data_IF_542783166319
#
_entry.id   IF_542783166319
#
_cell.length_a   1.000
_cell.length_b   1.000
_cell.length_c   1.000
_cell.angle_alpha   90.00
_cell.angle_beta   90.00
_cell.angle_gamma   90.00
#
_symmetry.space_group_name_H-M   'P 1'
#
loop_
_entity.id
_entity.type
_entity.pdbx_description
1 polymer ?
#
# COMPACT_ATOMS: atom_id res chain seq x y z
N UNK A 1 10.25 -33.60 -0.81
CA UNK A 1 9.16 -33.84 -1.04
C UNK A 1 8.26 -33.28 -0.60
N UNK A 2 7.14 -32.74 -0.73
CA UNK A 2 6.09 -32.11 -0.59
C UNK A 2 5.17 -33.12 1.19
N UNK A 3 4.87 -32.49 1.88
CA UNK A 3 4.02 -33.74 3.25
C UNK A 3 2.79 -32.55 4.05
N UNK A 4 2.71 -32.93 5.02
CA UNK A 4 1.20 -32.45 5.18
C UNK A 4 1.04 -30.85 6.02
N UNK A 5 2.43 -30.61 6.20
CA UNK A 5 2.71 -29.41 6.78
C UNK A 5 2.72 -28.17 5.51
N UNK A 6 2.91 -28.64 4.10
CA UNK A 6 2.47 -28.03 2.97
C UNK A 6 1.35 -27.30 2.47
N UNK A 7 0.54 -27.83 3.15
CA UNK A 7 -0.60 -27.61 3.01
C UNK A 7 -1.33 -25.95 3.17
N UNK A 8 -1.77 -25.48 2.13
CA UNK A 8 -1.96 -24.11 2.43
C UNK A 8 -1.35 -23.09 1.97
N UNK A 9 0.28 -24.00 1.53
CA UNK A 9 1.30 -23.12 0.69
C UNK A 9 0.97 -23.02 -0.52
N UNK A 10 1.96 -22.21 -1.17
CA UNK A 10 1.79 -21.91 -2.90
C UNK A 10 3.08 -23.18 -3.27
N UNK A 11 2.44 -23.70 -4.33
CA UNK A 11 3.81 -24.86 -4.70
C UNK A 11 3.41 -24.89 -6.28
N UNK A 12 4.67 -25.44 -6.34
CA UNK A 12 4.51 -25.89 -8.05
C UNK A 12 4.92 -27.68 -8.05
N UNK A 13 4.09 -28.01 -9.01
CA UNK A 13 4.11 -29.35 -8.91
C UNK A 13 4.24 -29.77 -10.64
N UNK A 14 5.73 -30.37 -10.74
CA UNK A 14 5.33 -30.57 -12.43
C UNK A 14 4.98 -32.26 -12.82
N UNK A 15 4.22 -32.50 -13.12
CA UNK A 15 3.78 -33.88 -13.49
C UNK A 15 4.05 -34.69 -14.90
N UNK A 16 3.70 -35.70 -15.15
CA UNK A 16 3.78 -36.18 -16.89
C UNK A 16 2.15 -36.01 -17.41
N UNK A 17 2.43 -35.65 -18.56
CA UNK A 17 1.28 -34.79 -19.02
C UNK A 17 0.64 -35.98 -20.20
N UNK A 18 1.59 -36.51 -20.46
CA UNK A 18 1.25 -38.14 -21.53
C UNK A 18 2.59 -37.89 -22.31
N UNK A 19 2.63 -38.77 -23.87
CA UNK A 19 3.57 -38.52 -24.48
C UNK A 19 3.19 -37.66 -26.36
N UNK A 20 4.38 -37.55 -26.76
CA UNK A 20 3.62 -36.68 -27.82
C UNK A 20 5.04 -37.00 -29.07
N UNK A 21 4.81 -37.81 -30.20
CA UNK A 21 5.86 -38.58 -31.25
C UNK A 21 6.51 -38.96 -30.73
N UNK A 22 6.45 -39.91 -29.44
CA UNK A 22 7.02 -40.68 -28.65
C UNK A 22 8.05 -40.63 -27.30
N UNK A 23 7.90 -38.99 -27.26
CA UNK A 23 8.41 -38.50 -26.47
C UNK A 23 7.49 -37.93 -25.22
N UNK A 24 7.68 -38.35 -23.97
CA UNK A 24 7.08 -37.99 -22.51
C UNK A 24 7.18 -36.43 -22.63
N UNK A 25 5.74 -35.70 -21.95
CA UNK A 25 5.79 -34.25 -21.85
C UNK A 25 5.28 -34.35 -20.66
N UNK A 26 5.90 -33.13 -19.95
CA UNK A 26 5.69 -32.27 -19.03
C UNK A 26 4.92 -31.06 -18.58
N UNK A 27 4.03 -31.20 -17.67
CA UNK A 27 3.20 -29.85 -17.48
C UNK A 27 3.40 -29.39 -16.24
N UNK A 28 3.38 -28.02 -15.62
CA UNK A 28 3.55 -27.89 -14.41
C UNK A 28 2.11 -26.94 -14.09
N UNK A 29 1.84 -27.54 -12.56
CA UNK A 29 0.38 -26.73 -12.00
C UNK A 29 0.95 -26.03 -10.73
N UNK A 30 0.68 -25.00 -10.53
CA UNK A 30 1.18 -23.51 -10.11
C UNK A 30 -0.32 -23.53 -9.05
N UNK A 31 0.18 -23.51 -7.85
CA UNK A 31 -1.11 -22.72 -7.27
C UNK A 31 -0.90 -23.19 -5.74
N UNK A 32 -1.93 -22.68 -4.93
CA UNK A 32 -2.42 -23.03 -3.21
C UNK A 32 -2.71 -25.03 -3.05
N UNK A 33 -1.65 -25.65 -2.40
CA UNK A 33 -1.86 -26.81 -2.10
C UNK A 33 -3.02 -26.96 -1.02
N UNK A 34 -4.04 -27.67 -1.47
CA UNK A 34 -4.86 -27.79 -0.94
C UNK A 34 -5.54 -29.16 0.12
N UNK A 35 -4.92 -29.86 -0.25
CA UNK A 35 -4.99 -31.32 -0.07
C UNK A 35 -3.71 -32.16 -0.57
N UNK A 36 -3.09 -33.21 0.19
CA UNK A 36 -2.38 -33.70 0.11
C UNK A 36 -2.38 -35.42 0.85
N UNK A 37 -2.80 -36.69 0.25
CA UNK A 37 -2.93 -37.69 0.26
C UNK A 37 -1.84 -38.54 0.12
N UNK A 38 -2.04 -39.94 0.81
CA UNK A 38 -1.42 -40.94 0.59
C UNK A 38 -0.73 -41.40 -1.40
N UNK A 39 -2.17 -41.18 -2.06
CA UNK A 39 -2.14 -41.10 -3.49
C UNK A 39 -2.14 -39.91 -4.57
N UNK A 40 -2.40 -38.84 -3.84
CA UNK A 40 -2.41 -37.69 -4.50
C UNK A 40 -2.19 -36.42 -4.07
N UNK A 41 -2.04 -35.41 -4.41
CA UNK A 41 -1.66 -33.84 -4.21
C UNK A 41 -3.40 -33.31 -4.59
N UNK A 42 -3.83 -32.57 -4.25
CA UNK A 42 -4.58 -31.62 -4.85
C UNK A 42 -4.05 -29.89 -5.21
N UNK A 43 -4.15 -29.01 -5.94
CA UNK A 43 -3.70 -27.66 -6.01
C UNK A 43 -4.61 -26.91 -6.60
N UNK A 44 -5.08 -26.28 -6.28
CA UNK A 44 -5.97 -25.28 -6.49
C UNK A 44 -5.21 -24.32 -6.75
N UNK A 45 -5.88 -23.91 -8.58
CA UNK A 45 -5.02 -22.92 -9.41
C UNK A 45 -5.99 -21.88 -9.52
N UNK A 46 -5.64 -20.76 -10.21
CA UNK A 46 -6.80 -19.50 -10.53
C UNK A 46 -7.60 -20.06 -10.96
N UNK A 47 -7.90 -21.22 -11.75
CA UNK A 47 -8.69 -21.81 -12.98
C UNK A 47 -9.85 -22.36 -12.24
N UNK A 48 -9.15 -23.63 -11.83
CA UNK A 48 -9.67 -24.63 -11.12
C UNK A 48 -8.96 -25.76 -9.78
N UNK A 49 -9.80 -26.42 -8.88
CA UNK A 49 -8.61 -27.84 -8.78
C UNK A 49 -8.34 -28.87 -9.45
N UNK A 50 -6.75 -28.86 -9.57
CA UNK A 50 -6.32 -30.16 -9.77
C UNK A 50 -5.99 -30.75 -9.41
N UNK A 51 -6.23 -32.01 -9.24
CA UNK A 51 -5.87 -33.41 -8.67
C UNK A 51 -4.75 -34.27 -9.40
N UNK A 52 -3.87 -34.08 -8.94
CA UNK A 52 -2.62 -35.41 -9.58
C UNK A 52 -1.92 -36.29 -8.55
N UNK A 53 -2.22 -37.38 -9.35
CA UNK A 53 -1.65 -38.48 -8.88
C UNK A 53 -0.74 -38.57 -8.47
N UNK A 54 0.05 -39.41 -7.32
CA UNK A 54 1.79 -39.14 -7.01
C UNK A 54 2.43 -39.55 -7.95
N UNK A 55 2.27 -40.90 -8.49
CA UNK A 55 2.82 -41.83 -9.68
C UNK A 55 3.10 -40.45 -10.98
N UNK A 56 2.37 -39.91 -10.89
CA UNK A 56 2.74 -38.85 -12.02
C UNK A 56 3.34 -37.56 -12.18
N UNK A 57 3.73 -37.29 -10.49
CA UNK A 57 4.60 -36.27 -9.99
C UNK A 57 6.19 -36.65 -10.69
N UNK A 58 6.88 -35.59 -11.25
CA UNK A 58 8.47 -35.89 -11.39
C UNK A 58 9.01 -34.77 -10.10
N UNK A 59 8.48 -33.83 -9.72
CA UNK A 59 9.02 -32.90 -8.91
C UNK A 59 7.71 -32.08 -8.34
N UNK A 60 8.06 -31.75 -6.92
CA UNK A 60 7.06 -30.81 -6.33
C UNK A 60 7.65 -30.37 -5.48
N UNK A 61 7.92 -28.79 -5.07
CA UNK A 61 8.26 -27.60 -3.76
C UNK A 61 6.92 -26.77 -3.33
N UNK A 62 7.61 -26.57 -2.50
CA UNK A 62 6.99 -25.24 -2.41
C UNK A 62 7.98 -24.04 -2.87
N UNK A 63 6.97 -22.72 -3.12
CA UNK A 63 7.74 -21.62 -3.92
C UNK A 63 6.89 -20.34 -3.13
N UNK A 64 7.66 -19.11 -3.05
CA UNK A 64 7.31 -18.02 -2.48
C UNK A 64 6.18 -17.80 -3.15
N UNK A 65 5.47 -16.79 -2.97
CA UNK A 65 4.63 -16.06 -3.12
C UNK A 65 4.98 -14.73 -4.84
N UNK A 66 6.19 -14.91 -4.88
CA UNK A 66 6.89 -14.25 -6.20
C UNK A 66 8.14 -13.78 -5.73
N UNK A 67 9.09 -13.68 -6.88
CA UNK A 67 10.37 -13.90 -6.25
C UNK A 67 11.03 -12.03 -6.91
N UNK A 68 10.20 -11.64 -7.41
CA UNK A 68 10.84 -9.70 -7.90
C UNK A 68 9.23 -9.00 -7.36
N UNK A 69 9.55 -8.04 -6.61
CA UNK A 69 8.25 -7.32 -6.28
C UNK A 69 7.92 -6.55 -7.63
N UNK A 70 6.60 -6.99 -7.79
CA UNK A 70 5.91 -5.99 -8.90
C UNK A 70 5.93 -4.31 -8.34
N UNK A 71 5.67 -3.42 -9.59
CA UNK A 71 5.13 -2.35 -9.44
C UNK A 71 4.63 -1.36 -8.35
N UNK A 72 3.48 -1.98 -8.25
CA UNK A 72 2.52 -2.10 -7.23
C UNK A 72 3.08 -2.08 -5.60
N UNK A 73 3.91 -3.55 -5.59
CA UNK A 73 4.38 -3.52 -4.42
C UNK A 73 5.81 -2.80 -3.89
N UNK A 74 6.60 -2.77 -4.55
CA UNK A 74 7.56 -1.64 -4.59
C UNK A 74 6.87 -0.26 -4.30
N UNK A 75 5.82 0.40 -4.35
CA UNK A 75 5.23 1.87 -4.90
C UNK A 75 4.52 1.83 -3.44
N UNK A 76 4.17 0.68 -2.70
CA UNK A 76 3.50 0.70 -1.38
C UNK A 76 4.21 0.49 -0.67
N UNK A 77 5.63 -0.20 -0.71
CA UNK A 77 6.89 0.20 0.21
C UNK A 77 6.81 1.03 0.35
N UNK A 78 7.10 1.99 -0.55
CA UNK A 78 7.72 3.45 -0.51
C UNK A 78 6.84 4.33 0.23
N UNK A 79 5.58 3.70 0.00
CA UNK A 79 4.23 4.36 0.50
C UNK A 79 4.03 4.56 1.97
N UNK A 80 4.27 3.18 2.64
CA UNK A 80 4.77 2.62 3.88
C UNK A 80 6.12 3.47 4.38
N UNK A 81 6.87 3.77 3.94
CA UNK A 81 8.18 4.29 4.49
C UNK A 81 7.91 5.88 4.60
N UNK A 82 6.95 6.23 3.61
CA UNK A 82 6.35 8.27 3.90
C UNK A 82 5.69 8.23 4.65
N UNK A 83 5.08 6.83 5.64
CA UNK A 83 4.00 7.12 6.33
C UNK A 83 4.61 6.44 7.55
N UNK A 84 5.01 6.74 8.47
CA UNK A 84 6.02 5.79 9.16
C UNK A 84 5.29 5.21 10.60
N UNK A 85 4.44 3.86 10.53
CA UNK A 85 3.63 4.19 12.21
C UNK A 85 5.07 3.82 13.00
N UNK A 86 4.82 4.51 14.37
CA UNK A 86 5.48 4.42 15.40
C UNK A 86 5.71 3.09 16.07
N UNK A 87 5.10 1.86 16.17
CA UNK A 87 5.32 0.67 16.15
C UNK A 87 5.31 -0.30 15.02
N UNK A 88 6.06 -1.08 14.10
CA UNK A 88 5.87 -2.01 13.69
C UNK A 88 6.55 -3.14 13.70
N UNK A 89 6.14 -4.67 12.70
CA UNK A 89 7.22 -5.60 13.13
C UNK A 89 7.03 -6.43 11.51
N UNK A 90 7.45 -7.40 11.71
CA UNK A 90 7.70 -8.39 10.24
C UNK A 90 6.63 -9.21 10.95
N UNK A 91 6.12 -9.83 9.64
CA UNK A 91 5.52 -11.36 9.36
C UNK A 91 5.78 -11.95 8.11
N UNK A 92 6.85 -12.52 8.33
CA UNK A 92 7.72 -12.96 7.50
C UNK A 92 7.98 -11.46 6.27
N UNK A 93 7.34 -11.55 4.84
CA UNK A 93 7.90 -10.37 4.30
C UNK A 93 6.53 -8.93 4.48
N UNK A 94 5.55 -9.43 5.13
CA UNK A 94 4.83 -8.73 5.22
C UNK A 94 4.80 -7.57 6.40
N UNK A 95 4.71 -6.24 6.70
CA UNK A 95 5.05 -5.23 7.62
C UNK A 95 3.43 -5.35 8.02
N UNK A 96 4.02 -4.77 9.56
CA UNK A 96 2.15 -4.61 10.08
C UNK A 96 2.80 -3.11 11.16
N UNK A 97 1.88 -2.48 11.18
CA UNK A 97 2.18 -1.35 11.57
C UNK A 97 0.60 -0.70 12.22
N UNK A 98 1.37 -0.32 13.96
CA UNK A 98 0.08 -0.24 14.72
C UNK A 98 0.72 1.73 14.82
N UNK A 99 -0.33 2.69 14.71
CA UNK A 99 -0.34 3.91 14.92
C UNK A 99 -1.24 4.52 15.75
N UNK A 100 -2.10 3.97 16.93
CA UNK A 100 -2.76 4.16 18.31
C UNK A 100 -4.63 4.10 17.06
N UNK A 101 -4.62 3.70 16.01
CA UNK A 101 -5.55 3.49 15.66
C UNK A 101 -5.55 4.63 14.70
N UNK A 102 -4.73 6.21 14.60
CA UNK A 102 -4.82 7.10 13.61
C UNK A 102 -4.73 6.81 12.06
N UNK A 103 -5.33 6.88 11.42
CA UNK A 103 -5.29 6.54 9.50
C UNK A 103 -5.33 4.84 9.71
N UNK A 104 -5.92 4.09 8.42
CA UNK A 104 -5.35 2.76 7.71
C UNK A 104 -3.90 2.74 7.22
N UNK A 105 -3.13 3.78 7.21
CA UNK A 105 -1.87 4.01 6.32
C UNK A 105 -0.90 3.52 7.53
N UNK A 106 -1.31 4.10 8.91
CA UNK A 106 -0.19 3.36 9.71
C UNK A 106 -0.96 2.10 10.72
N UNK A 107 -2.03 1.79 10.52
CA UNK A 107 -2.33 0.92 11.17
C UNK A 107 -3.60 0.36 10.56
N UNK A 108 -2.71 -0.80 9.69
CA UNK A 108 -3.13 -1.64 8.62
C UNK A 108 -1.89 -2.76 8.43
N UNK A 109 -1.96 -3.89 8.33
CA UNK A 109 -0.90 -4.65 7.59
C UNK A 109 -1.17 -4.68 6.39
N UNK A 110 0.21 -4.59 5.49
CA UNK A 110 0.59 -4.51 4.58
C UNK A 110 1.26 -6.05 3.63
N UNK A 111 0.38 -6.55 3.23
CA UNK A 111 0.62 -8.01 2.77
C UNK A 111 1.44 -8.03 1.86
N UNK A 112 2.22 -7.33 1.50
CA UNK A 112 3.43 -7.76 0.33
C UNK A 112 4.71 -8.85 0.30
N UNK A 113 4.93 -9.51 -0.19
CA UNK A 113 5.37 -10.66 -0.06
C UNK A 113 4.82 -11.80 0.55
N UNK A 114 5.76 -13.01 0.71
CA UNK A 114 6.00 -14.17 1.60
C UNK A 114 5.82 -14.23 2.81
N UNK A 115 4.44 -14.15 3.71
CA UNK A 115 4.38 -14.08 5.25
C UNK A 115 5.09 -15.18 6.26
N UNK A 116 5.50 -16.03 5.44
CA UNK A 116 6.68 -16.92 5.59
C UNK A 116 5.81 -18.39 6.56
N UNK A 117 4.70 -18.07 6.46
CA UNK A 117 3.74 -19.46 6.50
C UNK A 117 2.21 -19.57 5.77
N UNK A 118 1.20 -20.26 6.06
CA UNK A 118 0.00 -20.27 5.54
C UNK A 118 -0.47 -19.23 5.25
N UNK A 119 -1.53 -18.43 4.49
CA UNK A 119 -2.56 -17.45 4.58
C UNK A 119 -2.77 -17.70 5.40
N UNK A 120 -3.77 -18.93 6.12
CA UNK A 120 -4.95 -18.87 7.21
C UNK A 120 -4.04 -18.27 8.68
N UNK A 121 -2.66 -18.64 8.79
CA UNK A 121 -1.75 -18.60 10.21
C UNK A 121 -1.25 -17.26 9.90
N UNK A 122 -1.39 -16.39 9.30
CA UNK A 122 -0.94 -15.26 8.70
C UNK A 122 -1.74 -14.29 9.00
N UNK A 123 -3.20 -14.15 8.59
CA UNK A 123 -4.14 -13.75 9.07
C UNK A 123 -4.78 -13.98 10.74
N UNK A 124 -4.86 -15.16 11.03
CA UNK A 124 -4.43 -15.33 12.60
C UNK A 124 -3.47 -14.33 13.49
N UNK A 125 -2.06 -14.57 13.01
CA UNK A 125 -1.14 -13.66 13.86
C UNK A 125 -1.10 -12.25 13.32
N UNK A 126 -2.00 -11.66 12.23
CA UNK A 126 -2.80 -9.91 12.23
C UNK A 126 -3.65 -10.03 13.18
N UNK A 127 -4.65 -10.23 13.17
CA UNK A 127 -5.78 -10.55 14.39
C UNK A 127 -5.49 -10.51 15.97
N UNK A 128 -4.10 -11.48 15.96
CA UNK A 128 -3.82 -11.68 17.43
C UNK A 128 -3.18 -9.96 17.71
N UNK A 129 -1.92 -9.97 16.80
CA UNK A 129 -1.39 -8.91 16.87
C UNK A 129 -1.85 -7.00 16.90
N UNK A 130 -2.99 -7.21 16.03
CA UNK A 130 -3.75 -5.76 16.57
C UNK A 130 -4.81 -5.83 17.75
N UNK A 131 -5.06 -7.26 17.97
CA UNK A 131 -6.03 -7.33 19.51
C UNK A 131 -5.22 -7.26 20.86
N UNK A 132 -4.24 -7.50 20.70
CA UNK A 132 -2.91 -7.96 21.71
C UNK A 132 -3.08 -5.83 21.97
N UNK A 133 -3.44 -5.34 21.21
CA UNK A 133 -2.71 -3.52 21.55
C UNK A 133 -4.02 -2.82 21.58
N UNK A 134 -5.28 -3.09 21.45
CA UNK A 134 -6.53 -3.16 21.29
C UNK A 134 -7.07 -2.37 20.26
N UNK A 135 -6.48 -3.11 19.44
CA UNK A 135 -6.71 -2.14 17.80
C UNK A 135 -7.70 -3.25 16.87
N UNK A 136 -8.50 -2.53 16.30
CA UNK A 136 -9.28 -3.40 15.29
C UNK A 136 -8.44 -3.88 14.79
N UNK A 137 -8.45 -5.36 14.43
CA UNK A 137 -7.32 -5.65 12.90
C UNK A 137 -8.11 -5.23 11.80
N UNK A 138 -6.97 -4.95 10.90
CA UNK A 138 -6.70 -3.95 9.55
C UNK A 138 -5.89 -4.77 8.77
N UNK A 139 -5.87 -5.21 7.29
CA UNK A 139 -5.53 -5.28 6.80
C UNK A 139 -5.23 -4.44 5.18
N UNK A 140 -4.17 -3.56 4.77
CA UNK A 140 -5.02 -3.04 3.40
C UNK A 140 -4.13 -3.84 2.44
N UNK A 141 -5.09 -3.63 1.08
CA UNK A 141 -4.65 -4.98 0.37
C UNK A 141 -4.78 -4.08 -0.99
N UNK A 142 -3.66 -3.92 -1.58
CA UNK A 142 -3.32 -3.40 -3.21
C UNK A 142 -3.67 -4.10 -4.43
N UNK A 143 -4.61 -3.89 -5.21
CA UNK A 143 -4.91 -4.66 -6.49
C UNK A 143 -4.16 -4.12 -7.59
N UNK A 144 -3.67 -5.42 -8.10
CA UNK A 144 -3.86 -6.86 -8.29
C UNK A 144 -3.15 -7.64 -7.85
N UNK A 145 -2.47 -7.35 -6.56
CA UNK A 145 -1.45 -8.39 -5.81
C UNK A 145 -2.02 -8.90 -4.62
N UNK A 146 -3.13 -8.15 -4.25
CA UNK A 146 -3.40 -8.72 -2.69
C UNK A 146 -4.43 -10.11 -3.24
N UNK A 147 -4.88 -10.61 -4.71
CA UNK A 147 -6.22 -11.35 -4.35
C UNK A 147 -6.33 -12.60 -3.50
N UNK A 148 -5.07 -13.31 -3.38
CA UNK A 148 -5.49 -14.68 -2.48
C UNK A 148 -5.70 -13.72 -1.06
N UNK A 149 -4.96 -12.73 -0.68
CA UNK A 149 -5.30 -12.56 1.00
C UNK A 149 -6.87 -12.09 0.95
N UNK A 150 -7.24 -11.17 -0.45
CA UNK A 150 -8.15 -10.40 -0.24
C UNK A 150 -9.93 -11.86 0.26
N UNK A 151 -8.99 -13.03 -0.85
CA UNK A 151 -9.88 -14.27 -0.71
C UNK A 151 -10.13 -14.64 0.34
N UNK A 152 -9.13 -14.78 1.37
CA UNK A 152 -9.12 -15.37 2.19
C UNK A 152 -9.65 -14.26 3.52
N UNK A 153 -9.42 -13.20 3.33
CA UNK A 153 -9.91 -12.10 4.94
C UNK A 153 -11.46 -12.19 4.35
N UNK A 154 -12.17 -12.25 2.97
CA UNK A 154 -13.75 -12.36 2.59
C UNK A 154 -14.68 -13.32 2.71
N UNK A 155 -13.81 -14.88 2.83
CA UNK A 155 -14.28 -15.99 3.86
C UNK A 155 -14.42 -15.92 5.35
N UNK A 156 -13.60 -15.04 5.81
CA UNK A 156 -13.71 -14.91 7.42
C UNK A 156 -14.33 -13.80 7.85
N UNK A 157 -15.46 -12.82 6.51
CA UNK A 157 -16.15 -12.05 6.81
C UNK A 157 -15.94 -10.60 7.17
N UNK A 158 -14.28 -10.39 6.91
CA UNK A 158 -13.98 -9.17 6.76
C UNK A 158 -14.68 -7.93 5.50
N UNK A 159 -14.49 -7.05 6.34
CA UNK A 159 -14.89 -5.65 5.43
C UNK A 159 -13.99 -4.74 4.63
N UNK A 160 -14.83 -4.35 3.66
CA UNK A 160 -13.47 -3.11 2.73
C UNK A 160 -14.14 -2.08 3.16
N UNK A 161 -13.13 -0.82 3.74
CA UNK A 161 -13.87 0.31 3.12
C UNK A 161 -13.46 0.68 1.63
N UNK A 162 -14.11 1.74 1.20
CA UNK A 162 -14.01 2.93 0.06
C UNK A 162 -12.72 2.72 -0.57
N UNK A 163 -12.56 2.18 -1.23
CA UNK A 163 -10.72 1.82 -2.37
C UNK A 163 -10.29 3.47 -2.26
N UNK A 164 -8.89 3.54 -2.08
CA UNK A 164 -7.71 4.66 -2.47
C UNK A 164 -7.03 4.03 -3.34
N UNK A 165 -7.29 5.36 -4.58
CA UNK A 165 -6.28 5.51 -5.62
C UNK A 165 -5.17 5.86 -4.84
N UNK A 166 -4.20 4.93 -5.24
CA UNK A 166 -2.64 5.80 -5.64
C UNK A 166 -2.22 6.17 -6.94
N UNK A 167 -2.29 7.62 -6.84
CA UNK A 167 -1.61 8.05 -7.96
C UNK A 167 -0.20 8.59 -8.54
N UNK A 168 0.39 8.10 -9.56
CA UNK A 168 1.50 8.74 -9.89
C UNK A 168 1.70 10.23 -10.94
N UNK A 169 2.72 10.24 -10.81
CA UNK A 169 3.91 11.20 -11.91
C UNK A 169 4.55 11.37 -11.64
N UNK A 170 5.36 11.92 -13.60
CA UNK A 170 6.64 11.88 -13.49
C UNK A 170 6.75 13.18 -13.45
N UNK A 171 7.96 14.34 -12.42
CA UNK A 171 7.99 14.82 -11.48
C UNK A 171 8.14 16.33 -12.43
N UNK A 172 8.65 16.12 -13.89
CA UNK A 172 8.84 17.17 -14.75
C UNK A 172 7.70 17.36 -15.49
N UNK A 173 6.75 16.40 -15.24
CA UNK A 173 5.49 17.22 -16.19
C UNK A 173 4.54 17.70 -15.19
N UNK A 174 4.73 17.76 -13.70
CA UNK A 174 3.91 18.23 -12.56
C UNK A 174 4.62 19.17 -12.15
N UNK A 175 6.10 19.86 -12.60
CA UNK A 175 6.77 20.89 -12.66
C UNK A 175 5.95 21.75 -14.17
N UNK A 176 5.99 21.37 -14.97
CA UNK A 176 5.76 22.17 -16.02
C UNK A 176 4.43 22.26 -15.96
N UNK A 177 3.31 21.43 -15.72
CA UNK A 177 2.08 21.79 -14.69
C UNK A 177 1.58 22.98 -13.83
N UNK A 178 2.90 23.34 -13.53
CA UNK A 178 2.70 24.41 -12.48
C UNK A 178 3.53 25.95 -12.82
N UNK A 179 2.92 26.97 -12.56
CA UNK A 179 3.87 28.10 -11.87
C UNK A 179 4.59 27.99 -10.68
N UNK A 180 5.39 28.79 -10.98
CA UNK A 180 6.10 28.91 -9.53
C UNK A 180 5.45 30.10 -8.84
N UNK A 181 5.59 29.79 -7.62
CA UNK A 181 4.53 30.34 -6.44
C UNK A 181 5.43 30.61 -5.28
N UNK A 182 6.03 32.28 -5.06
CA UNK A 182 6.71 32.67 -4.36
C UNK A 182 6.38 32.71 -2.72
N UNK A 183 5.33 32.79 -2.77
CA UNK A 183 4.12 32.76 -1.43
C UNK A 183 4.40 31.28 -0.70
N UNK A 184 4.59 30.15 -1.64
CA UNK A 184 4.69 28.73 -0.74
C UNK A 184 5.95 28.49 -0.47
N UNK A 185 6.14 28.90 1.15
CA UNK A 185 7.04 28.56 2.24
C UNK A 185 6.90 27.08 2.14
N UNK A 186 8.55 26.41 2.32
CA UNK A 186 8.75 25.21 2.34
C UNK A 186 9.33 24.86 3.74
N UNK A 187 8.78 24.55 5.19
CA UNK A 187 9.45 24.15 5.96
C UNK A 187 10.25 22.62 6.05
N UNK A 188 11.39 22.75 6.96
CA UNK A 188 11.68 21.34 7.11
C UNK A 188 11.15 20.60 8.88
N UNK A 189 10.57 21.34 9.54
CA UNK A 189 9.56 21.24 10.65
C UNK A 189 7.82 21.46 10.54
N UNK A 190 7.19 21.20 10.72
CA UNK A 190 5.70 22.04 10.73
C UNK A 190 5.64 23.20 11.84
N UNK A 191 5.03 24.20 11.02
CA UNK A 191 5.35 25.94 11.38
C UNK A 191 3.83 25.57 12.53
N UNK A 192 3.67 26.34 13.02
CA UNK A 192 2.81 26.53 14.05
C UNK A 192 1.37 27.07 13.42
N UNK A 193 0.74 26.24 13.65
CA UNK A 193 -0.88 26.32 13.07
C UNK A 193 -1.09 25.21 11.93
N UNK A 194 -0.51 24.67 11.40
CA UNK A 194 0.28 23.80 10.31
C UNK A 194 -0.49 22.67 10.64
N UNK A 195 -0.77 21.71 11.91
CA UNK A 195 -1.14 21.00 12.46
C UNK A 195 -2.86 21.12 12.61
N UNK A 196 -3.19 22.09 12.72
CA UNK A 196 -4.36 22.64 12.88
C UNK A 196 -5.08 22.94 11.73
N UNK A 197 -4.67 23.23 10.64
CA UNK A 197 -4.90 23.13 9.14
C UNK A 197 -5.09 22.21 8.74
N UNK A 198 -4.13 20.97 9.35
CA UNK A 198 -4.03 19.79 8.96
C UNK A 198 -6.05 18.85 9.32
N UNK A 199 -5.92 19.21 11.08
CA UNK A 199 -7.04 18.87 12.11
C UNK A 199 -8.32 19.56 11.25
N UNK A 200 -8.43 20.82 11.05
CA UNK A 200 -9.76 21.30 10.40
C UNK A 200 -10.07 20.39 9.32
N UNK A 201 -9.21 19.20 8.16
CA UNK A 201 -9.50 18.61 7.00
C UNK A 201 -10.28 17.37 7.27
N UNK A 202 -9.05 16.58 8.79
CA UNK A 202 -8.88 15.36 9.61
C UNK A 202 -10.07 14.96 10.54
N UNK A 203 -10.56 16.05 11.23
CA UNK A 203 -10.89 15.71 12.22
C UNK A 203 -9.87 16.45 13.46
N UNK A 204 -9.74 15.65 14.72
CA UNK A 204 -8.85 15.58 15.14
C UNK A 204 -7.48 14.73 14.85
N UNK A 205 -6.29 15.45 15.26
CA UNK A 205 -4.93 15.22 15.19
C UNK A 205 -4.87 14.17 16.81
N UNK A 206 -4.32 12.90 17.33
CA UNK A 206 -4.13 12.85 18.39
C UNK A 206 -2.80 12.81 18.09
N UNK A 207 -1.80 12.20 19.71
CA UNK A 207 -0.60 12.77 19.56
C UNK A 207 0.31 11.75 18.87
N UNK A 208 0.28 10.52 18.77
CA UNK A 208 0.52 9.89 17.54
C UNK A 208 0.79 10.15 16.12
N UNK A 209 -0.37 10.70 16.00
CA UNK A 209 -0.42 11.43 14.56
C UNK A 209 1.24 12.66 14.54
N UNK A 210 1.11 13.03 15.64
CA UNK A 210 2.55 14.34 15.22
C UNK A 210 4.07 13.06 14.73
N UNK A 211 4.25 11.97 15.80
CA UNK A 211 5.46 11.34 15.32
C UNK A 211 5.18 10.56 13.95
N UNK A 212 4.35 10.15 13.64
CA UNK A 212 3.94 9.96 12.14
C UNK A 212 4.16 10.87 10.99
N UNK A 213 3.68 11.77 11.48
CA UNK A 213 3.80 13.07 10.39
C UNK A 213 5.01 13.47 10.73
N UNK A 214 6.17 13.55 11.83
CA UNK A 214 7.28 14.04 11.36
C UNK A 214 8.33 13.05 11.57
N UNK A 215 8.36 11.83 11.32
CA UNK A 215 8.79 10.41 11.55
C UNK A 215 10.03 10.52 10.37
N UNK A 216 9.63 11.02 9.28
CA UNK A 216 10.62 11.07 7.94
C UNK A 216 11.72 11.77 7.65
N UNK A 217 12.62 11.56 7.63
CA UNK A 217 13.94 12.86 7.77
C UNK A 217 14.00 13.31 6.65
N UNK A 218 13.21 13.42 5.31
CA UNK A 218 13.48 13.83 4.53
C UNK A 218 12.39 14.68 3.83
N UNK A 219 11.83 15.59 4.82
CA UNK A 219 10.48 16.00 5.01
C UNK A 219 9.93 17.68 4.47
N UNK A 220 9.14 18.32 3.92
CA UNK A 220 8.80 19.30 4.24
C UNK A 220 7.27 19.64 4.06
N UNK A 221 7.53 20.74 5.04
CA UNK A 221 5.63 21.15 5.11
C UNK A 221 5.83 22.72 4.59
N UNK A 222 4.73 22.59 3.59
CA UNK A 222 4.03 23.71 2.43
C UNK A 222 3.47 24.24 2.87
N UNK A 223 3.47 25.63 2.46
CA UNK A 223 2.18 26.46 3.38
C UNK A 223 2.61 27.99 2.90
N UNK A 224 0.63 28.25 2.18
CA UNK A 224 0.78 29.94 2.31
C UNK A 224 -0.02 30.46 3.35
N UNK A 225 0.37 31.68 3.98
CA UNK A 225 -0.53 32.16 5.18
C UNK A 225 -1.07 33.65 4.58
N UNK A 226 -1.88 33.83 5.43
CA UNK A 226 -2.43 35.01 5.51
C UNK A 226 -1.63 36.20 5.96
N UNK A 227 -1.35 37.36 6.18
CA UNK A 227 -0.91 38.65 6.31
C UNK A 227 -0.76 38.29 8.19
N UNK A 228 -1.86 37.65 8.63
CA UNK A 228 -1.69 37.31 9.97
C UNK A 228 -1.02 36.10 10.43
N UNK A 229 -0.47 35.39 9.71
CA UNK A 229 -0.07 34.06 9.80
C UNK A 229 -0.22 32.77 9.97
N UNK A 230 -2.08 33.02 9.57
CA UNK A 230 -2.79 31.98 9.75
C UNK A 230 -3.03 30.92 8.26
N UNK A 231 -2.41 29.65 8.38
CA UNK A 231 -2.07 28.71 7.21
C UNK A 231 -3.22 28.77 6.33
N UNK A 232 -3.80 29.16 5.05
CA UNK A 232 -4.33 29.14 3.83
C UNK A 232 -4.30 28.27 2.69
N UNK A 233 -3.47 27.51 2.66
CA UNK A 233 -3.41 25.68 2.14
C UNK A 233 -1.63 25.88 2.60
N UNK A 234 -2.07 24.21 2.71
CA UNK A 234 -0.87 23.52 3.60
C UNK A 234 -1.03 22.34 2.98
N UNK A 235 0.26 21.65 2.24
CA UNK A 235 0.83 20.25 2.38
C UNK A 235 1.85 19.66 2.51
N UNK A 236 2.35 18.38 2.55
CA UNK A 236 3.34 17.73 2.86
C UNK A 236 4.23 16.91 1.86
N UNK A 237 5.05 17.02 1.65
CA UNK A 237 6.26 16.35 0.85
C UNK A 237 7.55 15.51 1.46
N UNK A 238 7.60 14.54 1.27
CA UNK A 238 8.50 13.25 1.82
C UNK A 238 8.76 12.65 0.72
N UNK A 239 10.55 12.53 0.56
CA UNK A 239 11.69 11.83 -0.04
C UNK A 239 11.86 10.36 0.77
N UNK A 240 11.55 9.17 0.67
CA UNK A 240 11.22 7.72 1.30
C UNK A 240 11.43 6.73 0.46
N UNK A 241 12.04 5.40 0.50
CA UNK A 241 12.08 4.56 -0.37
C UNK A 241 12.62 4.36 -1.65
N UNK A 242 13.24 5.58 -2.29
CA UNK A 242 13.56 5.66 -3.57
C UNK A 242 13.95 6.84 -4.15
N UNK A 243 13.66 7.17 -5.34
CA UNK A 243 13.56 8.45 -5.98
C UNK A 243 11.87 9.15 -6.31
N UNK A 244 11.33 8.66 -5.24
CA UNK A 244 10.23 9.26 -4.86
C UNK A 244 9.64 10.54 -4.21
N UNK A 245 8.30 11.58 -4.36
CA UNK A 245 7.89 12.06 -4.16
C UNK A 245 6.64 11.94 -3.19
N UNK A 246 6.34 11.43 -1.98
CA UNK A 246 5.01 11.30 -1.47
C UNK A 246 4.79 12.48 -1.19
N UNK A 247 3.33 12.45 -2.00
CA UNK A 247 2.40 14.44 -1.29
C UNK A 247 1.25 13.40 -0.52
N UNK A 248 1.41 14.44 0.35
CA UNK A 248 0.13 14.29 1.37
C UNK A 248 -0.10 15.49 1.96
N UNK A 249 -1.49 15.37 2.87
CA UNK A 249 -2.19 16.44 3.87
C UNK A 249 -2.19 17.66 3.28
N UNK A 250 -2.47 18.43 1.32
CA UNK A 250 -2.36 18.81 0.54
C UNK A 250 -4.08 19.53 1.16
N UNK A 251 -4.07 20.66 1.60
CA UNK A 251 -5.58 21.09 2.27
C UNK A 251 -5.34 22.21 1.98
N UNK A 252 -7.03 22.94 1.48
CA UNK A 252 -6.86 24.34 1.12
C UNK A 252 -8.14 25.15 2.36
N UNK A 253 -8.04 25.85 2.87
CA UNK A 253 -9.57 26.43 3.64
C UNK A 253 -10.66 27.03 2.27
N UNK A 254 -11.47 26.94 2.69
CA UNK A 254 -12.92 26.79 1.88
C UNK A 254 -12.74 28.36 1.85
N UNK A 255 -12.67 28.99 2.10
CA UNK A 255 -12.56 30.61 2.05
C UNK A 255 -11.88 30.65 0.61
N UNK A 256 -10.75 30.33 0.74
CA UNK A 256 -9.74 30.20 -0.16
C UNK A 256 -9.36 29.45 -1.42
N UNK A 257 -10.22 28.72 -1.39
CA UNK A 257 -11.05 27.28 -2.55
C UNK A 257 -11.07 28.26 -4.41
N UNK A 258 -10.77 27.25 -5.05
CA UNK A 258 -10.41 27.56 -6.63
C UNK A 258 -9.69 28.84 -6.83
N UNK A 259 -8.82 29.13 -6.04
CA UNK A 259 -7.98 29.97 -6.27
C UNK A 259 -6.34 29.53 -6.75
N UNK A 260 -6.20 28.19 -7.09
CA UNK A 260 -4.90 27.34 -7.49
C UNK A 260 -4.35 27.14 -6.51
N UNK A 261 -4.52 27.98 -5.15
CA UNK A 261 -3.89 27.23 -3.94
C UNK A 261 -3.03 26.04 -3.80
N UNK A 262 -3.92 25.23 -4.12
CA UNK A 262 -3.31 23.39 -4.04
C UNK A 262 -2.68 23.28 -5.01
N UNK A 263 -2.61 23.53 -6.15
CA UNK A 263 -1.98 23.50 -7.09
C UNK A 263 -0.69 23.88 -7.08
N UNK A 264 -0.36 25.33 -6.71
CA UNK A 264 0.52 26.26 -5.83
C UNK A 264 1.75 25.13 -5.28
N UNK A 265 0.90 24.53 -4.22
CA UNK A 265 1.50 23.74 -2.60
C UNK A 265 2.40 22.43 -3.58
N UNK A 266 1.41 21.68 -4.43
CA UNK A 266 1.69 20.43 -5.18
C UNK A 266 3.41 21.08 -6.02
N UNK A 267 3.52 21.93 -6.58
CA UNK A 267 4.48 22.58 -7.87
C UNK A 267 5.52 22.61 -6.65
N UNK A 268 5.13 23.55 -5.72
CA UNK A 268 6.50 23.87 -4.91
C UNK A 268 6.93 22.33 -4.66
N UNK A 269 6.19 22.01 -3.88
CA UNK A 269 7.27 20.52 -3.41
C UNK A 269 7.91 19.74 -4.54
N UNK A 270 7.04 19.38 -5.27
CA UNK A 270 7.71 18.87 -6.67
C UNK A 270 8.82 19.37 -7.00
N UNK A 271 9.06 20.87 -7.76
CA UNK A 271 10.08 21.18 -7.50
C UNK A 271 11.25 21.23 -6.72
N UNK A 272 10.91 20.92 -5.01
CA UNK A 272 12.00 21.29 -4.43
C UNK A 272 12.37 19.37 -4.32
N UNK A 273 11.43 18.36 -4.79
CA UNK A 273 11.56 16.93 -4.53
C UNK A 273 12.76 16.67 -6.01
N UNK A 274 12.29 17.70 -7.33
CA UNK A 274 13.19 17.45 -8.31
C UNK A 274 14.96 17.87 -8.02
N UNK A 275 14.94 18.82 -7.22
CA UNK A 275 15.92 19.77 -6.84
C UNK A 275 17.32 18.43 -5.41
N UNK A 276 15.96 17.62 -5.24
CA UNK A 276 16.49 16.81 -4.24
C UNK A 276 16.78 14.95 -5.05
N UNK A 277 16.53 15.54 -5.90
CA UNK A 277 16.91 13.98 -7.24
C UNK A 277 15.49 12.98 -7.18
N UNK A 278 14.87 13.57 -6.51
CA UNK A 278 13.10 12.61 -6.73
C UNK A 278 13.20 12.88 -8.17
N UNK A 279 12.83 11.65 -9.05
CA UNK A 279 12.00 11.64 -10.38
C UNK A 279 10.89 11.25 -10.11
N UNK A 280 9.47 10.83 -9.49
CA UNK A 280 8.15 10.93 -9.32
C UNK A 280 7.70 11.22 -8.55
N UNK A 281 6.44 11.62 -8.44
CA UNK A 281 6.03 11.96 -7.43
C UNK A 281 4.68 10.58 -7.13
N UNK A 282 4.14 10.23 -5.84
CA UNK A 282 2.83 9.73 -5.87
C UNK A 282 2.07 10.18 -4.74
N UNK A 283 0.54 9.94 -4.31
CA UNK A 283 -0.25 10.24 -3.44
C UNK A 283 -1.52 9.40 -3.49
N UNK A 284 -2.07 9.12 -2.43
CA UNK A 284 -2.92 8.48 -2.25
C UNK A 284 -4.29 9.46 -1.79
N UNK A 285 -5.36 8.82 -2.39
CA UNK A 285 -6.74 10.14 -2.28
C UNK A 285 -7.83 9.32 -2.97
N UNK A 286 -8.72 9.49 -1.67
CA UNK A 286 -9.96 8.19 -1.69
C UNK A 286 -11.01 8.75 -3.03
N UNK A 287 -10.97 7.20 -3.81
CA UNK A 287 -11.57 7.60 -5.34
C UNK A 287 -12.63 8.06 -5.31
N UNK A 288 -13.29 8.40 -4.03
CA UNK A 288 -14.92 9.50 -4.34
C UNK A 288 -14.72 10.84 -3.87
N UNK A 289 -13.63 11.30 -3.93
CA UNK A 289 -12.94 12.66 -4.27
C UNK A 289 -12.70 13.65 -5.11
N UNK A 290 -13.33 13.67 -6.04
CA UNK A 290 -13.49 14.14 -7.15
C UNK A 290 -12.97 14.94 -7.39
N UNK A 291 -13.01 16.31 -6.44
CA UNK A 291 -12.65 17.55 -7.10
C UNK A 291 -10.97 16.95 -6.83
N UNK A 292 -10.55 16.25 -5.78
CA UNK A 292 -9.00 16.47 -5.42
C UNK A 292 -8.59 15.89 -6.89
N UNK A 293 -9.22 14.50 -6.78
CA UNK A 293 -8.86 13.83 -7.92
C UNK A 293 -8.67 14.70 -10.07
N UNK A 294 -9.20 15.43 -9.97
CA UNK A 294 -9.73 16.02 -10.99
C UNK A 294 -8.19 17.13 -11.27
N UNK A 295 -8.26 17.41 -9.69
CA UNK A 295 -7.11 18.80 -9.41
C UNK A 295 -5.35 17.91 -10.05
N UNK A 296 -5.35 16.98 -9.24
CA UNK A 296 -4.34 15.97 -9.53
C UNK A 296 -3.73 15.54 -10.95
N UNK A 297 -4.94 15.06 -11.51
CA UNK A 297 -5.01 14.64 -13.06
C UNK A 297 -4.46 16.00 -13.89
N UNK A 298 -4.89 17.04 -13.38
CA UNK A 298 -4.51 18.56 -14.48
C UNK A 298 -3.21 18.46 -14.05
N UNK A 299 -2.32 18.20 -13.20
CA UNK A 299 -1.00 18.31 -12.77
C UNK A 299 -0.30 16.72 -13.03
N UNK A 300 -0.55 16.08 -14.13
CA UNK A 300 -0.30 15.01 -14.59
C UNK A 300 -0.26 13.58 -13.57
N UNK A 301 -0.71 13.79 -12.54
CA UNK A 301 -1.33 12.51 -12.53
C UNK A 301 -2.13 11.48 -13.12
N UNK A 302 -1.36 10.40 -12.99
CA UNK A 302 -2.59 9.18 -13.19
C UNK A 302 -3.23 7.85 -12.58
N UNK A 303 -3.86 7.38 -11.83
CA UNK A 303 -4.05 6.13 -11.37
C UNK A 303 -2.87 5.27 -11.61
N UNK A 304 -1.89 4.62 -10.92
CA UNK A 304 -1.64 3.84 -11.01
C UNK A 304 -1.84 1.95 -10.19
N UNK A 305 -2.69 2.51 -9.15
CA UNK A 305 -3.38 1.12 -8.74
C UNK A 305 -4.36 1.49 -7.81
N UNK A 306 -5.33 0.95 -7.29
CA UNK A 306 -6.07 0.97 -6.10
C UNK A 306 -5.83 -0.25 -5.02
N UNK A 307 -6.22 0.62 -3.87
CA UNK A 307 -6.37 -0.35 -2.72
C UNK A 307 -7.29 -0.25 -1.70
N UNK A 308 -7.54 -1.35 -0.80
CA UNK A 308 -9.02 -1.09 0.21
C UNK A 308 -8.28 -1.51 1.36
N UNK A 309 -8.68 -0.82 2.28
CA UNK A 309 -8.34 -1.87 3.81
C UNK A 309 -9.78 -2.40 4.75
N UNK A 310 -9.51 -3.60 4.85
CA UNK A 310 -10.03 -4.09 5.18
C UNK A 310 -10.07 -4.53 6.45
N UNK A 311 -11.23 -4.66 7.68
CA UNK A 311 -11.24 -4.25 8.99
C UNK A 311 -12.04 -5.91 9.17
N UNK A 312 -11.29 -6.54 10.06
CA UNK A 312 -11.99 -7.85 11.07
C UNK A 312 -13.64 -7.27 11.44
N UNK A 313 -14.07 -8.75 11.43
CA UNK A 313 -15.15 -8.22 12.50
C UNK A 313 -15.03 -8.26 13.71
N UNK A 314 -16.25 -7.58 14.69
CA UNK A 314 -15.66 -7.51 15.95
C UNK A 314 -16.18 -8.87 16.61
N UNK A 315 -15.17 -9.09 17.59
CA UNK A 315 -15.29 -10.18 18.51
C UNK A 315 -16.60 -10.89 18.99
#
# INVERSE_FOLDING_TARGET
>A
MLGPHDVGHRVVVRRRAGFRAERQVFSDVLGELVDLTETDLTVRTVERLIRVPRGEITHAKRVPDRRRPSATEALERVAAAGWPAPEQAQLGEWLLRAGGGWTARANSALPIGDPGRTLHDAVDAVEAWYRARGLPPKITVAEPVGGRVTAEITRRGWRPAPPTLVQTAALPDVVASTSAADDVRLDTTPPPGWFTAVAGHKGSLPETARGILTGVPVARYAGMYTADGEPVAVGRGVIAGGPWLGISLVSVDPAYRRRGLGRAVVGTLARWAVAAGATYAYLQVEEHNEAAVAMYAGLGFSAHHAYATWTAPAP
#
